data_IF_625704802027
#
_entry.id   IF_625704802027
#
_cell.length_a   1.000
_cell.length_b   1.000
_cell.length_c   1.000
_cell.angle_alpha   90.00
_cell.angle_beta   90.00
_cell.angle_gamma   90.00
#
_symmetry.space_group_name_H-M   'P 1'
#
loop_
_entity.id
_entity.type
_entity.pdbx_description
1 polymer ?
#
# COMPACT_ATOMS: atom_id res chain seq x y z
N UNK A 1 -24.18 54.03 36.56
CA UNK A 1 -23.40 54.52 35.95
C UNK A 1 -24.15 54.00 34.85
N UNK A 2 -25.04 54.62 33.55
CA UNK A 2 -25.53 54.14 32.24
C UNK A 2 -25.52 53.55 31.28
N UNK A 3 -26.14 52.28 30.81
CA UNK A 3 -25.62 52.12 29.88
C UNK A 3 -26.64 53.17 28.31
N UNK A 4 -25.84 53.42 27.39
CA UNK A 4 -26.59 52.48 26.12
C UNK A 4 -25.86 51.76 25.44
N UNK A 5 -26.18 51.87 23.71
CA UNK A 5 -26.64 50.17 23.22
C UNK A 5 -25.73 49.77 21.98
N UNK A 6 -26.47 48.99 21.76
CA UNK A 6 -26.56 47.74 20.36
C UNK A 6 -26.95 48.66 19.15
N UNK A 7 -25.60 48.10 18.41
CA UNK A 7 -25.96 48.15 16.81
C UNK A 7 -25.27 46.77 16.32
N UNK A 8 -25.52 46.07 15.66
CA UNK A 8 -26.72 46.00 14.21
C UNK A 8 -26.34 46.62 12.98
N UNK A 9 -26.20 46.06 12.25
CA UNK A 9 -26.22 45.87 10.82
C UNK A 9 -25.71 44.72 9.57
N UNK A 10 -26.05 44.06 9.36
CA UNK A 10 -26.95 43.92 7.84
C UNK A 10 -25.96 43.96 7.17
N UNK A 11 -25.77 42.94 6.31
CA UNK A 11 -25.56 43.26 4.74
C UNK A 11 -25.06 44.50 3.79
N UNK A 12 -23.98 44.31 3.14
CA UNK A 12 -24.32 44.70 1.56
C UNK A 12 -22.70 44.31 0.69
N UNK A 13 -23.08 43.98 -0.20
CA UNK A 13 -23.51 44.24 -1.70
C UNK A 13 -22.44 44.46 -2.58
N UNK A 14 -21.57 43.59 -3.56
CA UNK A 14 -21.92 44.09 -4.75
C UNK A 14 -20.19 44.30 -5.28
N UNK A 15 -19.42 44.06 -6.08
CA UNK A 15 -20.34 43.69 -7.18
C UNK A 15 -18.59 42.60 -7.97
N UNK A 16 -18.73 42.41 -8.98
CA UNK A 16 -19.03 42.16 -10.24
C UNK A 16 -17.69 42.85 -11.01
N UNK A 17 -17.20 42.32 -11.94
CA UNK A 17 -16.93 41.91 -13.27
C UNK A 17 -15.73 41.31 -13.90
N UNK A 18 -15.86 39.99 -14.64
CA UNK A 18 -16.09 40.35 -15.94
C UNK A 18 -15.16 41.15 -17.19
N UNK A 19 -14.20 40.27 -17.65
CA UNK A 19 -14.84 40.09 -18.90
C UNK A 19 -13.49 38.99 -19.59
N UNK A 20 -14.04 37.96 -20.26
CA UNK A 20 -14.35 38.37 -22.07
C UNK A 20 -13.28 38.87 -22.80
N UNK A 21 -12.75 38.26 -23.77
CA UNK A 21 -12.58 37.31 -24.77
C UNK A 21 -11.31 37.19 -25.09
N UNK A 22 -11.15 36.02 -25.86
CA UNK A 22 -10.37 35.74 -27.24
C UNK A 22 -9.58 34.06 -27.21
N UNK A 23 -10.64 33.28 -27.69
CA UNK A 23 -10.11 32.91 -28.79
C UNK A 23 -9.46 32.63 -30.59
N UNK A 24 -8.00 31.72 -30.01
CA UNK A 24 -7.58 31.40 -31.28
C UNK A 24 -8.01 29.77 -31.77
N UNK A 25 -8.45 29.65 -32.82
CA UNK A 25 -8.52 28.60 -33.58
C UNK A 25 -6.65 28.56 -33.77
N UNK A 26 -6.45 26.70 -33.67
CA UNK A 26 -4.67 26.33 -33.90
C UNK A 26 -5.24 24.68 -34.05
N UNK A 27 -5.72 24.67 -35.05
CA UNK A 27 -5.78 23.17 -35.70
C UNK A 27 -4.44 23.33 -36.48
N UNK A 28 -3.70 22.31 -36.25
CA UNK A 28 -2.32 21.62 -36.93
C UNK A 28 -2.55 20.39 -36.53
N UNK A 29 -2.93 19.64 -37.58
CA UNK A 29 -2.94 18.30 -38.27
C UNK A 29 -1.51 18.13 -38.52
N UNK A 30 -0.81 17.26 -37.41
CA UNK A 30 0.64 16.55 -37.73
C UNK A 30 -0.04 15.05 -38.29
N UNK A 31 -0.06 14.41 -38.99
CA UNK A 31 -0.06 13.42 -39.21
C UNK A 31 1.44 12.60 -39.06
N UNK A 32 1.59 11.76 -37.82
CA UNK A 32 2.63 10.92 -37.74
C UNK A 32 2.26 9.74 -37.78
N UNK A 33 2.22 8.77 -39.12
CA UNK A 33 2.41 7.35 -38.86
C UNK A 33 3.67 6.91 -39.60
N UNK A 34 4.50 6.18 -39.48
CA UNK A 34 4.76 4.83 -39.63
C UNK A 34 5.94 4.98 -39.08
N UNK A 35 6.14 3.54 -37.63
CA UNK A 35 5.68 2.52 -38.14
C UNK A 35 7.54 1.82 -37.25
N UNK A 36 7.50 1.88 -36.35
CA UNK A 36 8.83 1.09 -36.04
C UNK A 36 8.54 0.73 -34.74
N UNK A 37 7.41 -0.34 -34.76
CA UNK A 37 7.08 -1.15 -33.41
C UNK A 37 9.13 -2.08 -33.20
N UNK A 38 9.50 -1.31 -32.26
CA UNK A 38 10.76 -1.86 -31.43
C UNK A 38 9.61 -2.58 -30.21
N UNK A 39 9.89 -3.41 -30.23
CA UNK A 39 9.70 -4.46 -29.29
C UNK A 39 10.54 -4.18 -28.65
N UNK A 40 9.56 -4.04 -26.81
CA UNK A 40 10.70 -3.52 -25.82
C UNK A 40 11.30 -5.46 -25.39
N UNK A 41 12.05 -5.23 -25.68
CA UNK A 41 13.36 -6.44 -25.34
C UNK A 41 13.50 -6.41 -23.65
N UNK A 42 12.69 -6.12 -23.25
CA UNK A 42 13.04 -6.14 -21.27
C UNK A 42 12.66 -7.28 -20.88
N UNK A 43 13.12 -7.87 -19.89
CA UNK A 43 12.32 -9.05 -19.28
C UNK A 43 10.85 -8.93 -19.11
N UNK A 44 10.45 -9.96 -19.79
CA UNK A 44 8.87 -10.01 -19.64
C UNK A 44 8.77 -10.01 -18.42
N UNK A 45 8.95 -8.85 -17.45
CA UNK A 45 8.34 -8.74 -15.77
C UNK A 45 6.51 -8.65 -15.66
N UNK A 46 5.88 -9.40 -16.56
CA UNK A 46 4.60 -10.13 -16.18
C UNK A 46 4.45 -9.90 -14.68
N UNK A 47 4.35 -9.04 -13.61
CA UNK A 47 4.27 -9.97 -12.56
C UNK A 47 2.71 -10.56 -12.27
N UNK A 48 3.40 -11.47 -12.34
CA UNK A 48 1.79 -12.79 -12.11
C UNK A 48 1.42 -12.53 -10.86
N UNK A 49 0.78 -11.16 -10.86
CA UNK A 49 0.02 -11.30 -9.48
C UNK A 49 -0.66 -12.64 -9.04
N UNK A 50 -0.74 -13.44 -9.46
CA UNK A 50 -1.47 -15.00 -8.90
C UNK A 50 -0.59 -15.53 -8.33
N UNK A 51 0.80 -15.48 -8.62
CA UNK A 51 1.56 -16.20 -7.94
C UNK A 51 2.19 -15.39 -6.50
N UNK A 52 1.86 -13.93 -6.18
CA UNK A 52 1.95 -13.78 -4.97
C UNK A 52 0.57 -13.77 -4.26
N UNK A 53 -0.16 -14.02 -4.73
CA UNK A 53 -1.39 -14.80 -3.87
C UNK A 53 -0.46 -16.20 -2.87
N UNK A 54 0.25 -15.72 -2.44
CA UNK A 54 0.60 -17.40 -1.41
C UNK A 54 -0.65 -17.49 -0.58
N UNK A 55 -1.31 -19.15 -1.68
CA UNK A 55 -2.27 -19.66 -0.77
C UNK A 55 -2.30 -20.07 0.70
N UNK A 56 -3.52 -19.30 1.24
CA UNK A 56 -3.01 -19.93 2.84
C UNK A 56 -3.00 -21.11 2.74
N UNK A 57 -2.65 -22.26 1.88
CA UNK A 57 -2.56 -24.02 2.00
C UNK A 57 -1.25 -24.43 2.29
N UNK A 58 -0.50 -23.53 1.66
CA UNK A 58 1.07 -24.66 1.18
C UNK A 58 1.95 -23.93 2.25
N UNK A 59 2.12 -23.72 3.28
CA UNK A 59 3.03 -23.44 4.41
C UNK A 59 3.62 -24.72 4.84
N UNK A 60 4.24 -25.65 3.72
CA UNK A 60 4.84 -26.94 4.43
C UNK A 60 5.96 -26.84 5.16
N UNK A 61 5.99 -26.66 6.66
CA UNK A 61 6.70 -26.76 7.09
C UNK A 61 8.16 -27.42 6.81
N UNK A 62 7.99 -28.74 6.35
CA UNK A 62 9.15 -29.65 6.12
C UNK A 62 9.72 -29.60 4.85
N UNK A 63 9.30 -28.18 4.07
CA UNK A 63 10.29 -27.63 2.61
C UNK A 63 11.10 -27.14 3.59
N UNK A 64 10.85 -26.08 4.62
CA UNK A 64 11.47 -25.11 5.51
C UNK A 64 12.75 -25.99 6.18
N UNK A 65 13.11 -27.44 6.17
CA UNK A 65 13.53 -27.89 7.02
C UNK A 65 13.48 -28.41 8.46
N UNK A 66 12.45 -27.64 8.56
CA UNK A 66 12.12 -26.93 10.26
C UNK A 66 11.40 -28.50 11.39
N UNK A 67 12.80 -28.82 11.84
CA UNK A 67 12.57 -30.17 12.84
C UNK A 67 12.20 -29.99 14.11
N UNK A 68 12.05 -28.93 14.60
CA UNK A 68 12.14 -28.45 15.96
C UNK A 68 10.95 -27.26 16.08
N UNK A 69 10.03 -27.25 16.66
CA UNK A 69 8.60 -26.63 16.77
C UNK A 69 9.08 -25.38 17.72
N UNK A 70 9.90 -25.27 18.83
CA UNK A 70 10.62 -24.61 19.70
C UNK A 70 12.07 -23.32 18.95
N UNK A 71 12.01 -23.87 17.90
CA UNK A 71 13.07 -23.21 17.01
C UNK A 71 12.40 -21.61 16.47
N UNK A 72 13.14 -20.48 16.86
CA UNK A 72 12.90 -19.11 16.72
C UNK A 72 13.15 -19.43 15.05
N UNK A 73 12.21 -18.93 14.38
CA UNK A 73 12.70 -18.38 12.94
C UNK A 73 12.51 -16.96 12.51
N UNK A 74 13.04 -16.75 11.36
CA UNK A 74 12.18 -15.03 10.69
C UNK A 74 11.06 -14.92 10.13
N UNK A 75 10.11 -14.59 10.19
CA UNK A 75 8.97 -14.75 9.14
C UNK A 75 8.59 -13.94 8.69
N UNK A 76 8.20 -13.79 7.27
CA UNK A 76 6.81 -12.68 6.84
C UNK A 76 5.73 -12.07 7.12
N UNK A 77 5.25 -11.50 7.41
CA UNK A 77 3.69 -11.64 7.53
C UNK A 77 2.67 -9.95 6.74
N UNK A 78 2.23 -11.14 5.93
CA UNK A 78 2.01 -9.88 4.30
C UNK A 78 -0.14 -9.33 5.22
N UNK A 79 0.12 -8.50 5.10
CA UNK A 79 -1.62 -7.72 5.79
C UNK A 79 -2.58 -7.59 4.93
N UNK A 80 -3.76 -7.31 4.55
CA UNK A 80 -4.65 -7.37 3.76
C UNK A 80 -4.81 -5.91 3.29
N UNK A 81 -4.46 -4.43 4.15
CA UNK A 81 -4.73 -3.80 3.52
C UNK A 81 -4.06 -3.35 2.29
N UNK A 82 -4.28 -2.63 1.09
CA UNK A 82 -3.27 -2.91 -0.16
C UNK A 82 -1.82 -1.92 0.37
N UNK A 83 -1.01 -2.11 0.09
CA UNK A 83 0.51 -0.91 0.45
C UNK A 83 -0.22 0.17 -0.54
N UNK A 84 0.79 1.34 0.21
CA UNK A 84 0.16 2.74 -1.43
C UNK A 84 0.87 2.27 -2.44
N UNK A 85 1.92 1.32 -3.15
CA UNK A 85 2.24 0.87 -4.64
C UNK A 85 0.95 0.66 -5.20
N UNK A 86 0.71 -0.79 -4.43
CA UNK A 86 -0.33 -1.31 -4.81
C UNK A 86 -1.85 -0.43 -4.80
N UNK A 87 -1.95 0.38 -4.36
CA UNK A 87 -2.87 1.42 -4.30
C UNK A 87 -3.09 1.69 -5.12
N UNK A 88 -1.91 2.55 -5.85
CA UNK A 88 -1.48 3.46 -7.02
C UNK A 88 -1.63 2.79 -8.58
N UNK A 89 -1.21 1.18 -8.49
CA UNK A 89 -1.43 0.45 -9.58
C UNK A 89 -2.63 0.43 -9.62
N UNK A 90 -3.29 0.03 -8.71
CA UNK A 90 -4.76 -0.84 -9.05
C UNK A 90 -5.66 0.92 -9.72
N UNK A 91 -5.46 1.77 -9.11
CA UNK A 91 -6.39 2.48 -9.25
C UNK A 91 -5.73 3.02 -11.32
N UNK A 92 -4.83 2.99 -11.55
CA UNK A 92 -3.93 2.95 -12.71
C UNK A 92 -4.28 1.84 -13.69
N UNK A 93 -4.64 0.73 -13.54
CA UNK A 93 -5.04 -0.34 -14.11
C UNK A 93 -6.42 -0.24 -14.63
N UNK A 94 -7.07 0.68 -13.38
CA UNK A 94 -8.95 0.57 -13.60
C UNK A 94 -9.10 1.54 -14.47
N UNK A 95 -8.11 2.57 -15.15
CA UNK A 95 -8.17 3.59 -16.22
C UNK A 95 -8.55 4.87 -15.11
N UNK A 96 -8.66 4.88 -13.99
CA UNK A 96 -8.88 6.18 -12.83
C UNK A 96 -7.91 7.35 -12.57
N UNK A 97 -6.50 6.66 -13.64
CA UNK A 97 -5.50 7.69 -13.90
C UNK A 97 -4.66 7.24 -11.98
N UNK A 98 -3.69 8.32 -11.95
CA UNK A 98 -2.95 8.54 -10.81
C UNK A 98 -4.03 9.23 -9.66
N UNK A 99 -4.14 8.30 -8.17
CA UNK A 99 -4.64 9.04 -7.64
C UNK A 99 -3.96 10.22 -6.59
N UNK A 100 -4.34 11.07 -6.30
CA UNK A 100 -4.16 12.66 -5.74
C UNK A 100 -3.41 12.04 -5.04
N UNK A 101 -2.61 13.14 -4.49
CA UNK A 101 -1.81 13.04 -2.82
C UNK A 101 -2.70 12.93 -1.86
N UNK A 102 -3.72 13.60 -1.79
CA UNK A 102 -4.67 13.44 -0.88
C UNK A 102 -4.84 11.71 -0.22
N UNK A 103 -5.39 11.07 -1.77
CA UNK A 103 -6.04 9.87 -1.67
C UNK A 103 -4.65 9.15 -1.39
N UNK A 104 -3.68 9.24 -1.86
CA UNK A 104 -2.55 8.87 -1.27
C UNK A 104 -2.05 8.48 0.29
N UNK A 105 -2.25 9.74 0.77
CA UNK A 105 -1.88 10.42 2.35
C UNK A 105 -2.76 9.16 2.91
N UNK A 106 -4.39 9.27 2.58
CA UNK A 106 -5.47 8.19 3.17
C UNK A 106 -5.03 7.25 3.00
N UNK A 107 -4.18 6.53 2.33
CA UNK A 107 -4.34 4.78 2.26
C UNK A 107 -3.32 4.72 2.99
N UNK A 108 -1.76 5.75 3.33
CA UNK A 108 -0.87 5.53 3.94
C UNK A 108 -1.23 5.80 5.70
N UNK A 109 -2.70 5.99 5.61
CA UNK A 109 -2.48 6.34 7.25
C UNK A 109 -3.69 5.15 7.07
N UNK A 110 -4.61 4.36 6.34
CA UNK A 110 -4.80 3.09 6.55
C UNK A 110 -3.67 1.93 6.68
N UNK A 111 -2.74 2.15 6.42
CA UNK A 111 -1.37 1.14 6.28
C UNK A 111 -1.64 1.24 7.89
N UNK A 112 -1.11 2.18 8.05
CA UNK A 112 -0.59 2.91 9.40
C UNK A 112 -1.46 2.24 10.76
N UNK A 113 -2.53 2.46 11.12
CA UNK A 113 -3.39 1.95 11.56
C UNK A 113 -3.28 0.54 11.93
N UNK A 114 -3.33 -0.25 10.45
CA UNK A 114 -3.46 -1.62 10.64
C UNK A 114 -2.20 -2.06 11.25
N UNK A 115 -1.12 -1.85 10.87
CA UNK A 115 0.37 -1.91 11.55
C UNK A 115 0.23 -1.98 12.84
N UNK A 116 -0.52 -0.46 13.74
CA UNK A 116 -0.53 -0.23 15.18
C UNK A 116 -1.60 -1.78 15.64
N UNK A 117 -2.75 -1.91 15.12
CA UNK A 117 -3.40 -2.65 15.48
C UNK A 117 -2.72 -4.31 15.27
N UNK A 118 -2.20 -4.86 14.64
CA UNK A 118 -1.60 -5.95 14.71
C UNK A 118 -0.11 -6.15 15.45
N UNK A 119 0.28 -4.82 15.47
CA UNK A 119 1.40 -4.92 16.95
C UNK A 119 1.05 -5.06 18.26
N UNK A 120 -0.16 -4.59 18.57
CA UNK A 120 -0.77 -4.85 19.61
C UNK A 120 -1.27 -6.59 19.94
N UNK A 121 -1.23 -7.29 19.06
CA UNK A 121 -1.40 -8.48 19.20
C UNK A 121 0.15 -9.28 18.55
N UNK A 122 1.13 -9.25 17.95
CA UNK A 122 2.31 -9.44 18.43
C UNK A 122 2.69 -9.60 19.70
N UNK A 123 2.87 -8.33 20.31
CA UNK A 123 3.40 -8.48 21.78
C UNK A 123 3.01 -8.91 22.68
N UNK A 124 1.48 -9.41 22.58
CA UNK A 124 0.72 -9.99 22.84
C UNK A 124 1.54 -11.87 23.08
N UNK A 125 1.96 -12.07 22.06
CA UNK A 125 2.56 -13.70 21.50
C UNK A 125 3.82 -13.36 21.89
N UNK A 126 4.98 -12.26 22.40
CA UNK A 126 6.53 -12.09 22.77
C UNK A 126 6.79 -12.18 21.37
N UNK A 127 6.31 -12.22 20.17
CA UNK A 127 6.88 -11.91 18.90
C UNK A 127 7.97 -11.07 18.55
N UNK A 128 8.88 -10.74 18.20
CA UNK A 128 9.69 -9.57 17.82
C UNK A 128 9.85 -8.84 16.67
N UNK A 129 9.31 -7.72 16.47
CA UNK A 129 8.68 -7.34 15.14
C UNK A 129 10.85 -6.64 14.52
N UNK A 130 11.23 -7.15 13.56
CA UNK A 130 12.71 -6.96 13.06
C UNK A 130 12.60 -5.48 12.06
N UNK A 131 11.64 -6.27 11.22
CA UNK A 131 11.22 -4.47 10.55
C UNK A 131 9.82 -4.38 9.40
N UNK A 132 10.15 -3.51 9.51
CA UNK A 132 8.36 -2.99 8.82
C UNK A 132 8.21 -2.39 7.19
N UNK A 133 7.46 -3.19 6.31
CA UNK A 133 7.41 -2.84 5.00
C UNK A 133 5.86 -2.37 4.68
N UNK A 134 5.84 -0.78 4.73
CA UNK A 134 4.20 -0.20 4.75
C UNK A 134 4.24 0.59 2.98
N UNK A 135 5.12 0.64 2.44
CA UNK A 135 5.28 1.36 0.52
C UNK A 135 5.27 0.30 -0.34
N UNK A 136 6.36 -0.61 -0.71
CA UNK A 136 6.13 -1.67 -1.49
C UNK A 136 5.49 -2.81 -1.56
N UNK A 137 5.43 -3.28 -0.38
CA UNK A 137 4.64 -4.74 0.09
C UNK A 137 3.51 -3.69 1.54
N UNK A 138 2.52 -4.45 2.18
CA UNK A 138 1.98 -4.69 3.66
C UNK A 138 2.37 -5.11 4.48
N UNK A 139 3.44 -5.43 4.98
CA UNK A 139 4.10 -6.76 5.68
C UNK A 139 4.69 -5.77 6.90
N UNK A 140 5.04 -7.54 7.40
CA UNK A 140 5.86 -6.91 8.81
C UNK A 140 7.50 -7.92 8.74
N UNK A 141 8.43 -8.26 8.85
CA UNK A 141 9.25 -9.19 9.19
C UNK A 141 9.55 -9.17 10.58
N UNK A 142 9.14 -10.71 11.24
CA UNK A 142 9.19 -10.56 12.82
C UNK A 142 9.78 -12.10 12.91
N UNK A 143 10.49 -11.85 14.22
CA UNK A 143 10.95 -13.50 15.04
C UNK A 143 10.02 -14.14 15.63
N UNK A 144 9.68 -15.53 15.66
CA UNK A 144 8.70 -16.11 16.38
C UNK A 144 9.23 -17.31 16.71
N UNK A 145 8.34 -17.96 17.45
CA UNK A 145 8.63 -19.74 17.54
C UNK A 145 7.78 -20.22 16.24
N UNK A 146 8.47 -21.25 15.82
CA UNK A 146 7.14 -22.25 14.94
C UNK A 146 6.29 -22.39 14.98
N UNK A 147 6.08 -22.73 16.63
CA UNK A 147 4.94 -23.28 16.93
C UNK A 147 3.82 -22.17 16.74
N UNK A 148 4.14 -20.83 16.88
CA UNK A 148 3.11 -19.55 16.72
C UNK A 148 2.89 -19.40 15.54
N UNK A 149 3.11 -19.96 14.31
CA UNK A 149 2.61 -19.59 13.06
C UNK A 149 1.53 -19.84 12.85
N UNK A 150 0.41 -20.79 13.22
CA UNK A 150 -0.74 -21.05 12.89
C UNK A 150 -1.69 -19.80 13.35
N UNK A 151 -1.12 -19.60 15.03
CA UNK A 151 -1.90 -18.58 15.76
C UNK A 151 -1.90 -16.87 14.77
N UNK A 152 -0.18 -17.01 14.85
CA UNK A 152 -0.03 -15.71 13.89
C UNK A 152 -0.83 -15.83 12.33
N UNK A 153 -0.98 -16.64 11.59
CA UNK A 153 -1.93 -16.71 10.15
C UNK A 153 -3.09 -16.66 10.51
N UNK A 154 -3.72 -16.68 11.64
CA UNK A 154 -5.39 -16.48 12.38
C UNK A 154 -5.21 -15.45 12.72
N UNK A 155 -4.69 -14.27 13.22
CA UNK A 155 -4.88 -12.88 12.92
C UNK A 155 -5.20 -12.07 12.32
N UNK A 156 -6.45 -10.54 12.79
CA UNK A 156 -6.99 -10.25 11.90
C UNK A 156 -6.42 -9.61 11.01
N UNK A 157 -6.58 -9.28 9.54
CA UNK A 157 -6.09 -8.75 8.95
C UNK A 157 -4.77 -9.20 8.67
N UNK A 158 -4.63 -10.04 8.70
CA UNK A 158 -3.38 -11.38 8.19
C UNK A 158 -3.72 -12.24 6.78
N UNK A 159 -2.68 -11.66 5.85
CA UNK A 159 -3.11 -12.42 4.53
C UNK A 159 -2.13 -14.08 4.41
N UNK A 160 -1.15 -13.82 4.62
CA UNK A 160 -0.09 -14.89 4.81
C UNK A 160 0.96 -14.60 5.76
N UNK A 161 1.29 -15.73 6.27
CA UNK A 161 2.73 -15.70 7.32
C UNK A 161 3.80 -16.95 6.41
N UNK A 162 4.80 -16.44 5.87
CA UNK A 162 6.06 -17.32 5.04
C UNK A 162 7.28 -17.19 5.99
N UNK A 163 8.29 -18.23 6.01
CA UNK A 163 9.58 -18.16 6.16
C UNK A 163 10.16 -17.19 5.13
N UNK A 164 11.29 -16.34 6.34
CA UNK A 164 12.39 -15.61 5.51
C UNK A 164 13.28 -16.60 4.78
N UNK A 165 14.13 -16.96 4.14
CA UNK A 165 15.10 -17.78 3.67
C UNK A 165 15.95 -16.26 3.06
N UNK A 166 16.88 -16.69 4.21
CA UNK A 166 18.54 -16.07 4.16
C UNK A 166 19.23 -16.73 2.87
N UNK A 167 19.56 -15.86 2.36
CA UNK A 167 20.43 -16.50 1.29
C UNK A 167 22.17 -15.45 1.45
N UNK A 168 22.86 -16.25 1.76
CA UNK A 168 24.31 -15.90 1.99
C UNK A 168 24.61 -15.82 0.79
N UNK A 169 25.51 -14.66 -0.30
CA UNK A 169 26.76 -15.03 -1.29
C UNK A 169 27.50 -16.12 -1.08
N UNK A 170 28.00 -16.93 -1.98
CA UNK A 170 28.84 -17.79 -1.86
C UNK A 170 30.20 -16.73 -2.00
N UNK A 171 31.06 -16.58 -0.88
CA UNK A 171 32.22 -16.08 -1.20
C UNK A 171 33.43 -16.75 -2.01
#
# INVERSE_FOLDING_TARGET
MTLPPALSSRRLRRQLLAAASALTLGASVFAVSTGAHAEPVGPDWTYDQDRLALDRSDISLDEAGITDLTEEIDLFIRLDEPAVTEFVADQVQRGRGEPSARARRAQAERVSRQHDAIRGHLDRLGVQEQSDLRVAVNGLRVRAQVQDIPELADLPGVVSVAPVTLHEPAN
#
